data_IF_666548435377
#
_entry.id   IF_666548435377
#
_cell.length_a   1.000
_cell.length_b   1.000
_cell.length_c   1.000
_cell.angle_alpha   90.00
_cell.angle_beta   90.00
_cell.angle_gamma   90.00
#
_symmetry.space_group_name_H-M   'P 1'
#
loop_
_entity.id
_entity.type
_entity.pdbx_description
1 polymer ?
#
# COMPACT_ATOMS: atom_id res chain seq x y z
N UNK A 1 18.71 -1.12 -34.33
CA UNK A 1 18.09 0.21 -34.38
C UNK A 1 18.09 0.87 -33.37
N UNK A 2 18.60 2.11 -32.86
CA UNK A 2 18.34 2.89 -31.59
C UNK A 2 17.45 3.62 -32.06
N UNK A 3 16.77 4.28 -30.70
CA UNK A 3 15.54 4.94 -30.71
C UNK A 3 15.38 6.18 -30.85
N UNK A 4 16.96 6.51 -30.99
CA UNK A 4 16.59 8.08 -31.71
C UNK A 4 17.14 8.01 -33.10
N UNK A 5 17.21 7.09 -33.90
CA UNK A 5 16.54 7.16 -35.50
C UNK A 5 15.41 7.17 -35.70
N UNK A 6 14.56 6.52 -35.03
CA UNK A 6 12.85 6.90 -35.58
C UNK A 6 12.26 8.29 -35.11
N UNK A 7 12.63 9.16 -34.72
CA UNK A 7 12.65 10.38 -34.41
C UNK A 7 13.15 11.51 -35.09
N UNK A 8 13.78 10.93 -35.99
CA UNK A 8 14.83 11.65 -37.19
C UNK A 8 13.94 12.81 -37.73
N UNK A 9 12.59 11.98 -38.45
CA UNK A 9 12.22 12.44 -39.57
C UNK A 9 11.13 13.52 -39.20
N UNK A 10 10.52 13.97 -37.91
CA UNK A 10 9.50 14.90 -37.22
C UNK A 10 8.33 14.10 -36.83
N UNK A 11 8.14 12.70 -37.41
CA UNK A 11 7.17 12.06 -37.20
C UNK A 11 6.96 11.25 -35.77
N UNK A 12 5.85 11.38 -35.50
CA UNK A 12 5.84 10.68 -34.33
C UNK A 12 5.87 9.25 -34.03
N UNK A 13 6.76 8.73 -33.03
CA UNK A 13 7.00 6.86 -32.99
C UNK A 13 5.38 6.56 -32.73
N UNK A 14 4.71 5.41 -32.54
CA UNK A 14 4.09 4.53 -32.74
C UNK A 14 4.21 3.32 -32.32
N UNK A 15 4.07 3.22 -31.24
CA UNK A 15 4.35 1.83 -30.26
C UNK A 15 3.00 1.11 -29.93
N UNK A 16 2.68 -0.53 -29.58
CA UNK A 16 1.91 -1.08 -29.07
C UNK A 16 2.39 -1.48 -27.97
N UNK A 17 1.24 -1.08 -27.03
CA UNK A 17 1.77 -1.64 -25.69
C UNK A 17 0.60 -2.49 -24.94
N UNK A 18 1.42 -3.75 -24.29
CA UNK A 18 0.48 -4.93 -23.89
C UNK A 18 0.36 -4.34 -22.12
N UNK A 19 -0.47 -3.49 -21.84
CA UNK A 19 -0.83 -3.20 -19.94
C UNK A 19 -0.41 -4.39 -19.35
N UNK A 20 0.33 -4.58 -18.39
CA UNK A 20 0.02 -5.88 -17.21
C UNK A 20 0.08 -5.19 -15.71
N UNK A 21 -0.31 -5.79 -14.60
CA UNK A 21 -0.21 -4.95 -13.52
C UNK A 21 1.65 -5.40 -13.21
N UNK A 22 2.33 -4.88 -12.70
CA UNK A 22 3.21 -4.63 -12.14
C UNK A 22 3.42 -5.59 -10.55
N UNK A 23 4.56 -5.83 -9.96
CA UNK A 23 4.71 -6.25 -8.83
C UNK A 23 4.86 -5.42 -7.71
N UNK A 24 4.10 -4.49 -6.93
CA UNK A 24 4.95 -3.15 -6.43
C UNK A 24 4.42 -3.30 -5.44
N UNK A 25 5.11 -2.72 -3.92
CA UNK A 25 4.55 -1.81 -3.01
C UNK A 25 4.56 -0.37 -3.05
N UNK A 26 4.15 0.53 -3.69
CA UNK A 26 4.62 2.00 -3.80
C UNK A 26 4.80 2.64 -2.33
N UNK A 27 3.62 2.34 -1.88
CA UNK A 27 3.85 2.80 0.06
C UNK A 27 3.43 2.22 0.75
N UNK A 28 4.25 2.12 1.97
CA UNK A 28 4.19 1.94 3.11
C UNK A 28 4.18 2.81 4.26
N UNK A 29 3.31 3.22 4.80
CA UNK A 29 3.18 4.51 5.94
C UNK A 29 1.98 4.60 6.98
N UNK A 30 2.97 5.00 8.19
CA UNK A 30 2.17 5.26 9.30
C UNK A 30 2.00 6.16 9.73
N UNK A 31 1.04 6.23 10.51
CA UNK A 31 0.56 7.98 10.93
C UNK A 31 0.21 7.31 12.63
N UNK A 32 0.94 7.94 12.88
CA UNK A 32 1.15 7.39 14.67
C UNK A 32 -0.20 7.98 15.49
N UNK A 33 -0.23 9.60 15.28
CA UNK A 33 -1.31 9.92 16.02
C UNK A 33 -2.08 11.00 14.52
N UNK A 34 -3.23 10.43 14.02
CA UNK A 34 -4.02 10.72 13.22
C UNK A 34 -5.06 11.74 13.31
N UNK A 35 -5.35 13.27 13.04
CA UNK A 35 -6.42 13.84 13.45
C UNK A 35 -7.75 13.26 13.21
N UNK A 36 -8.64 13.71 13.91
CA UNK A 36 -9.86 12.96 14.20
C UNK A 36 -10.37 13.12 12.99
N UNK A 37 -10.70 14.12 12.33
CA UNK A 37 -11.29 14.74 11.22
C UNK A 37 -10.72 13.57 10.10
N UNK A 38 -9.31 13.24 10.19
CA UNK A 38 -8.82 12.55 9.04
C UNK A 38 -9.74 10.74 9.45
N UNK A 39 -10.09 10.67 10.20
CA UNK A 39 -10.88 9.33 10.53
C UNK A 39 -11.85 9.10 10.02
N UNK A 40 -12.24 10.41 10.34
CA UNK A 40 -14.21 10.43 9.59
C UNK A 40 -13.77 10.32 8.43
N UNK A 41 -13.30 10.84 8.00
CA UNK A 41 -13.48 11.43 6.58
C UNK A 41 -12.46 9.82 5.83
N UNK A 42 -11.86 9.21 6.30
CA UNK A 42 -11.76 7.30 5.76
C UNK A 42 -12.77 7.01 6.18
N UNK A 43 -13.78 7.12 6.78
CA UNK A 43 -15.21 6.09 7.36
C UNK A 43 -14.97 5.03 8.44
N UNK A 44 -13.63 5.50 9.25
CA UNK A 44 -13.27 4.74 10.26
C UNK A 44 -14.17 5.02 11.28
N UNK A 45 -13.81 4.28 12.32
CA UNK A 45 -15.26 3.61 13.22
C UNK A 45 -14.84 5.07 14.48
N UNK A 46 -15.35 5.82 14.94
CA UNK A 46 -15.46 7.10 15.37
C UNK A 46 -15.74 6.52 17.14
N UNK A 47 -16.41 5.21 17.59
CA UNK A 47 -16.10 4.62 18.60
C UNK A 47 -15.23 3.98 19.30
N UNK A 48 -13.81 3.81 18.62
CA UNK A 48 -12.39 3.25 18.73
C UNK A 48 -12.03 4.54 19.25
N UNK A 49 -11.26 4.24 20.07
CA UNK A 49 -10.68 5.44 21.18
C UNK A 49 -9.60 6.34 20.30
N UNK A 50 -10.40 7.39 19.65
CA UNK A 50 -9.26 7.85 18.99
C UNK A 50 -8.05 8.40 19.41
N UNK A 51 -7.79 8.25 20.66
CA UNK A 51 -6.30 8.98 21.46
C UNK A 51 -5.18 7.92 21.20
N UNK A 52 -5.59 6.86 20.69
CA UNK A 52 -4.38 5.63 20.45
C UNK A 52 -4.33 4.69 19.40
N UNK A 53 -5.06 5.26 18.40
CA UNK A 53 -4.92 4.34 17.44
C UNK A 53 -4.28 4.97 15.80
N UNK A 54 -3.09 4.30 15.91
CA UNK A 54 -1.96 4.80 14.30
C UNK A 54 -2.91 4.28 13.55
N UNK A 55 -2.36 4.48 12.42
CA UNK A 55 -3.06 4.31 10.53
C UNK A 55 -1.85 3.59 10.20
N UNK A 56 -2.22 2.34 9.81
CA UNK A 56 -1.12 1.93 8.63
C UNK A 56 -1.67 1.70 7.52
N UNK A 57 -1.12 2.37 6.38
CA UNK A 57 -1.79 2.72 4.95
C UNK A 57 -0.72 1.90 3.66
N UNK A 58 -0.82 1.32 3.36
CA UNK A 58 -0.48 0.51 2.44
C UNK A 58 -1.03 0.29 0.68
N UNK A 59 -0.31 0.88 -0.45
CA UNK A 59 -0.68 0.76 -1.96
C UNK A 59 0.46 -0.30 -2.17
N UNK A 60 -0.29 -1.44 -3.50
CA UNK A 60 -0.10 -2.50 -3.97
C UNK A 60 -0.63 -2.44 -4.94
N UNK A 61 0.18 -3.07 -5.91
CA UNK A 61 0.18 -3.44 -7.18
C UNK A 61 0.91 -5.19 -7.39
N UNK A 62 -0.55 -6.03 -8.23
CA UNK A 62 -1.31 -5.96 -8.26
C UNK A 62 -2.73 -5.55 -7.30
N UNK A 63 -3.82 -4.76 -7.46
CA UNK A 63 -4.85 -4.57 -6.35
C UNK A 63 -5.15 -5.76 -5.76
N UNK A 64 -5.56 -6.80 -6.15
CA UNK A 64 -6.07 -7.94 -5.60
C UNK A 64 -5.08 -8.60 -4.25
N UNK A 65 -4.14 -8.59 -4.27
CA UNK A 65 -2.89 -7.95 -3.37
C UNK A 65 -3.29 -7.56 -2.32
N UNK A 66 -3.97 -6.69 -1.97
CA UNK A 66 -4.14 -5.96 -0.99
C UNK A 66 -5.36 -6.93 0.45
N UNK A 67 -5.51 -8.27 -0.35
CA UNK A 67 -6.33 -9.45 0.22
C UNK A 67 -5.32 -9.91 1.17
N UNK A 68 -4.29 -10.48 0.54
CA UNK A 68 -3.15 -11.19 1.10
C UNK A 68 -2.65 -9.99 2.10
N UNK A 69 -2.15 -8.94 2.21
CA UNK A 69 -1.78 -8.15 3.00
C UNK A 69 -2.60 -7.61 4.21
N UNK A 70 -3.76 -7.71 3.78
CA UNK A 70 -4.59 -8.10 4.80
C UNK A 70 -4.77 -9.13 5.89
N UNK A 71 -5.02 -9.72 5.25
CA UNK A 71 -4.96 -11.50 6.09
C UNK A 71 -3.03 -11.12 6.84
N UNK A 72 -2.22 -11.13 6.41
CA UNK A 72 -1.15 -10.89 6.88
C UNK A 72 -0.75 -9.93 8.19
N UNK A 73 -1.46 -8.34 8.20
CA UNK A 73 -1.35 -7.47 9.02
C UNK A 73 -2.20 -7.89 9.63
N UNK A 74 -3.40 -8.60 9.81
CA UNK A 74 -4.25 -8.80 10.92
C UNK A 74 -3.64 -10.54 11.98
N UNK A 75 -2.98 -10.73 11.18
CA UNK A 75 -1.96 -12.10 12.18
C UNK A 75 -0.93 -11.97 12.67
N UNK A 76 -0.38 -10.95 12.01
CA UNK A 76 1.10 -10.85 12.34
C UNK A 76 0.96 -9.74 13.54
N UNK A 77 0.26 -9.03 14.09
CA UNK A 77 0.61 -7.40 15.09
C UNK A 77 -1.35 -7.77 15.43
N UNK A 78 -1.92 -8.13 15.16
CA UNK A 78 -3.51 -7.98 15.87
C UNK A 78 -4.53 -6.41 15.49
N UNK A 79 -3.60 -6.14 14.46
CA UNK A 79 -4.48 -4.67 13.74
C UNK A 79 -5.82 -5.08 13.39
N UNK A 80 -6.54 -3.91 14.09
CA UNK A 80 -7.87 -3.97 13.00
C UNK A 80 -7.93 -3.63 11.88
N UNK A 81 -8.60 -4.58 11.17
CA UNK A 81 -8.76 -4.35 9.79
C UNK A 81 -9.65 -2.98 9.33
N UNK A 82 -9.47 -2.16 8.87
CA UNK A 82 -10.16 -1.21 8.02
C UNK A 82 -11.00 -0.70 6.98
N UNK A 83 -10.15 -0.89 6.38
CA UNK A 83 -9.99 -0.99 4.66
C UNK A 83 -9.33 -1.89 3.22
N UNK A 84 -10.05 -2.68 2.95
CA UNK A 84 -9.57 -3.33 2.20
C UNK A 84 -10.37 -2.98 0.72
N UNK A 85 -9.68 -2.60 -0.25
CA UNK A 85 -9.79 -1.82 -1.89
C UNK A 85 -9.05 -3.07 -2.83
N UNK A 86 -9.63 -4.04 -2.88
CA UNK A 86 -9.26 -4.86 -3.83
C UNK A 86 -9.33 -4.40 -5.42
N UNK A 87 -9.84 -3.57 -5.84
CA UNK A 87 -9.95 -2.53 -6.83
C UNK A 87 -8.79 -1.69 -7.42
N UNK A 88 -8.17 -0.68 -6.00
CA UNK A 88 -7.06 -0.08 -5.93
C UNK A 88 -5.87 -0.24 -5.94
N UNK A 89 -6.21 -1.15 -4.77
CA UNK A 89 -5.05 -1.86 -4.06
C UNK A 89 -4.33 -1.36 -2.48
N UNK A 90 -5.64 -0.20 -2.52
CA UNK A 90 -5.20 0.53 -1.20
C UNK A 90 -5.66 -0.79 0.19
N UNK A 91 -4.94 -0.65 1.02
CA UNK A 91 -4.85 -1.28 2.32
C UNK A 91 -4.97 -0.26 3.37
N UNK A 92 -5.74 -0.36 4.50
CA UNK A 92 -5.54 0.74 6.06
C UNK A 92 -6.09 -0.09 6.99
N UNK A 93 -5.13 -0.57 8.02
CA UNK A 93 -5.35 -0.99 9.54
C UNK A 93 -5.31 0.03 10.43
N UNK A 94 -5.58 -0.21 11.59
CA UNK A 94 -5.76 0.54 12.56
C UNK A 94 -5.04 -0.51 13.69
N UNK A 95 -4.53 0.10 14.91
CA UNK A 95 -3.91 0.19 16.26
C UNK A 95 -3.04 0.52 17.37
N UNK A 96 -2.48 0.14 18.10
CA UNK A 96 -1.50 0.66 17.90
C UNK A 96 0.42 1.25 17.42
N UNK A 97 0.92 2.45 17.73
CA UNK A 97 1.87 2.49 17.03
C UNK A 97 2.45 1.07 16.40
N UNK A 98 3.44 0.54 17.32
CA UNK A 98 3.63 -0.66 17.64
C UNK A 98 3.42 -1.68 16.54
N UNK A 99 1.90 -1.92 16.98
CA UNK A 99 1.16 -3.22 15.86
C UNK A 99 1.38 -2.99 14.77
N UNK A 100 0.34 -2.03 14.32
CA UNK A 100 0.90 -0.86 13.32
C UNK A 100 2.22 -0.72 12.11
N UNK A 101 3.49 -0.44 13.17
CA UNK A 101 4.12 -0.69 12.65
C UNK A 101 5.12 -2.43 12.21
N UNK A 102 4.56 -3.04 13.25
CA UNK A 102 4.69 -4.71 13.14
C UNK A 102 4.00 -5.27 11.73
N UNK A 103 2.82 -4.77 11.66
CA UNK A 103 2.06 -5.10 10.79
C UNK A 103 2.30 -4.97 9.41
N UNK A 104 2.88 -3.44 8.91
CA UNK A 104 3.59 -3.18 7.89
C UNK A 104 4.47 -3.92 7.60
N UNK A 105 5.19 -3.95 8.24
CA UNK A 105 6.76 -4.41 8.34
C UNK A 105 7.11 -6.00 7.66
N UNK A 106 5.64 -6.84 8.12
CA UNK A 106 5.29 -8.00 7.80
C UNK A 106 4.63 -8.28 6.52
N UNK A 107 3.85 -7.30 6.14
CA UNK A 107 3.28 -6.87 4.83
C UNK A 107 4.67 -7.10 3.85
N UNK A 108 4.99 -6.26 4.02
CA UNK A 108 7.18 -5.70 3.25
C UNK A 108 7.08 -6.94 3.27
N UNK A 109 7.75 -7.40 4.37
CA UNK A 109 8.58 -8.79 4.34
C UNK A 109 8.30 -9.48 3.28
N UNK A 110 7.04 -10.17 3.42
CA UNK A 110 6.26 -11.21 2.53
C UNK A 110 6.41 -10.64 1.50
N UNK A 111 5.91 -9.53 1.01
CA UNK A 111 6.03 -9.27 -0.27
C UNK A 111 7.36 -9.39 -1.24
N UNK A 112 8.09 -8.77 -0.63
CA UNK A 112 9.62 -8.61 -0.80
C UNK A 112 10.35 -10.31 -0.90
N UNK A 113 9.83 -11.00 0.29
CA UNK A 113 10.93 -12.43 0.73
C UNK A 113 10.29 -13.39 -0.24
N UNK A 114 9.08 -13.65 -0.07
CA UNK A 114 7.94 -14.51 -0.80
C UNK A 114 7.13 -14.51 -2.10
N UNK A 115 6.81 -12.71 -2.40
CA UNK A 115 5.96 -13.20 -3.54
C UNK A 115 7.04 -12.01 -4.83
N UNK A 116 8.47 -11.53 -4.35
CA UNK A 116 9.12 -10.98 -4.88
C UNK A 116 8.74 -9.50 -5.38
N UNK A 117 8.19 -9.06 -4.42
CA UNK A 117 7.70 -7.76 -4.97
C UNK A 117 8.51 -6.53 -5.19
N UNK A 118 8.65 -5.54 -5.62
CA UNK A 118 9.64 -4.37 -5.44
C UNK A 118 8.84 -3.72 -4.18
N UNK A 119 9.35 -3.27 -3.20
CA UNK A 119 9.06 -2.72 -1.89
C UNK A 119 10.12 -1.35 -2.00
N UNK A 120 9.01 -0.26 -1.15
CA UNK A 120 9.63 0.93 -0.89
C UNK A 120 9.97 0.45 0.50
N UNK A 121 10.53 2.04 1.24
CA UNK A 121 11.13 1.75 2.55
C UNK A 121 9.63 2.35 3.32
N UNK A 122 9.50 1.53 4.44
CA UNK A 122 8.70 2.49 5.51
C UNK A 122 8.69 3.24 6.30
N UNK A 123 7.90 4.08 5.93
CA UNK A 123 7.85 5.73 6.57
C UNK A 123 7.13 6.00 7.33
N UNK A 124 6.77 7.29 8.41
CA UNK A 124 6.40 7.61 9.72
C UNK A 124 5.99 8.73 9.44
N UNK A 125 4.78 9.48 10.43
CA UNK A 125 4.40 10.46 10.32
C UNK A 125 4.04 10.69 11.92
#
# INVERSE_FOLDING_TARGET
MDFQDMTATGDKMRIVQELVPGKQITLAHIIAAPDGILYQKLGLDPSVDYSKSAIGIITMSPAETAIIGADIAVKAAGVDLSFVDRFSGTLIFTGTVSEVDAAVRAVCAYAQETLHFTVCEVTRT
#
